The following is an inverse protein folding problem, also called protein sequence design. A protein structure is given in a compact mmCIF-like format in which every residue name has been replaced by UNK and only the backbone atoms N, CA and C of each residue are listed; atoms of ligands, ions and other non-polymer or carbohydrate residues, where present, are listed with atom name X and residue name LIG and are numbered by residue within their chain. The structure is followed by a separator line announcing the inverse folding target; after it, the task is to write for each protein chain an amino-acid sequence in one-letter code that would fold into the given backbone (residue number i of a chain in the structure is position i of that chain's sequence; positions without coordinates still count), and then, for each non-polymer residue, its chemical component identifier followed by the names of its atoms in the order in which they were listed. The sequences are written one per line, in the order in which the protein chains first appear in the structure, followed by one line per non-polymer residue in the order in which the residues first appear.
data_IF_261342341142
#
_entry.id   IF_261342341142
#
_cell.length_a   1.000
_cell.length_b   1.000
_cell.length_c   1.000
_cell.angle_alpha   90.00
_cell.angle_beta   90.00
_cell.angle_gamma   90.00
#
_symmetry.space_group_name_H-M   'P 1'
#
loop_
_entity.id
_entity.type
_entity.pdbx_description
1 polymer ?
#
# COMPACT_ATOMS: atom_id res chain seq x y z
N UNK A 1 -34.76 -50.30 35.20
CA UNK A 1 -35.81 -49.64 36.14
C UNK A 1 -34.87 -49.20 37.42
N UNK A 2 -34.70 -48.25 38.01
CA UNK A 2 -34.36 -47.44 39.44
C UNK A 2 -34.94 -48.60 40.43
N UNK A 3 -34.30 -48.19 41.53
CA UNK A 3 -34.84 -49.43 42.49
C UNK A 3 -35.07 -48.48 43.77
N UNK A 4 -34.48 -47.20 43.81
CA UNK A 4 -34.77 -46.13 44.69
C UNK A 4 -34.50 -44.77 44.86
N UNK A 5 -34.55 -44.74 43.38
CA UNK A 5 -34.87 -43.70 42.80
C UNK A 5 -36.30 -43.03 41.90
N UNK A 6 -36.50 -41.95 42.03
CA UNK A 6 -37.84 -41.02 41.01
C UNK A 6 -36.96 -39.82 40.21
N UNK A 7 -36.76 -39.90 39.05
CA UNK A 7 -36.31 -38.91 38.40
C UNK A 7 -37.56 -38.22 37.38
N UNK A 8 -38.00 -37.14 37.39
CA UNK A 8 -39.09 -36.37 36.96
C UNK A 8 -38.17 -34.77 36.04
N UNK A 9 -39.04 -34.39 35.02
CA UNK A 9 -38.87 -32.87 34.78
C UNK A 9 -40.14 -32.22 35.32
N UNK A 10 -39.51 -30.95 35.63
CA UNK A 10 -40.78 -30.32 36.56
C UNK A 10 -41.80 -29.86 35.54
N UNK A 11 -42.94 -29.75 35.50
CA UNK A 11 -44.09 -29.02 34.25
C UNK A 11 -44.47 -27.44 35.32
N UNK A 12 -43.64 -26.91 36.26
CA UNK A 12 -44.42 -25.96 36.75
C UNK A 12 -45.04 -26.30 37.63
N UNK A 13 -46.18 -27.02 37.49
CA UNK A 13 -47.17 -27.62 38.34
C UNK A 13 -47.04 -28.20 39.68
N UNK A 14 -47.60 -28.40 40.53
CA UNK A 14 -47.75 -28.91 41.75
C UNK A 14 -48.15 -30.53 41.60
N UNK A 15 -47.37 -31.21 40.43
CA UNK A 15 -48.13 -32.39 40.32
C UNK A 15 -47.04 -33.55 41.44
N UNK A 16 -48.15 -34.33 42.07
CA UNK A 16 -47.74 -35.14 42.87
C UNK A 16 -46.66 -35.80 41.89
N UNK A 17 -45.47 -36.40 43.35
CA UNK A 17 -44.63 -37.45 42.56
C UNK A 17 -44.82 -38.91 43.41
N UNK A 18 -45.04 -39.95 42.89
CA UNK A 18 -45.23 -40.93 42.86
C UNK A 18 -43.94 -42.10 43.34
N UNK A 19 -43.77 -42.20 44.57
CA UNK A 19 -42.93 -43.50 45.07
C UNK A 19 -42.57 -44.37 44.46
N UNK A 20 -41.99 -44.98 44.07
CA UNK A 20 -42.30 -46.70 42.96
C UNK A 20 -41.33 -47.86 43.97
N UNK A 21 -40.41 -47.35 45.38
CA UNK A 21 -40.16 -48.25 46.06
C UNK A 21 -40.41 -47.49 47.62
N UNK A 22 -40.23 -48.62 48.21
CA UNK A 22 -40.18 -48.65 49.79
C UNK A 22 -39.26 -48.05 50.61
N UNK A 23 -39.39 -47.68 51.95
CA UNK A 23 -38.80 -46.83 52.71
C UNK A 23 -38.86 -46.65 53.80
N UNK A 24 -37.89 -46.87 54.89
CA UNK A 24 -38.40 -46.95 56.48
C UNK A 24 -38.93 -45.39 57.46
N UNK A 25 -38.19 -44.52 56.82
CA UNK A 25 -38.53 -42.94 57.56
C UNK A 25 -38.70 -42.06 56.28
N UNK A 26 -39.56 -40.90 56.51
CA UNK A 26 -39.35 -40.32 55.03
C UNK A 26 -37.96 -39.25 55.55
N UNK A 27 -37.34 -39.94 56.64
CA UNK A 27 -35.79 -38.91 56.61
C UNK A 27 -35.19 -39.66 55.95
N UNK A 28 -35.40 -40.38 55.53
CA UNK A 28 -34.55 -41.59 54.42
C UNK A 28 -34.35 -40.86 52.81
N UNK A 29 -35.78 -40.39 52.62
CA UNK A 29 -36.03 -39.62 51.42
C UNK A 29 -35.43 -38.49 51.55
N UNK A 30 -34.39 -38.45 50.42
CA UNK A 30 -33.86 -36.80 49.82
C UNK A 30 -34.57 -36.59 48.63
N UNK A 31 -34.65 -35.22 48.66
CA UNK A 31 -35.47 -34.18 47.64
C UNK A 31 -34.46 -33.37 46.90
N UNK A 32 -34.34 -33.70 45.57
CA UNK A 32 -33.08 -32.65 45.01
C UNK A 32 -33.76 -31.67 44.00
N UNK A 33 -33.76 -30.43 43.81
CA UNK A 33 -34.21 -29.95 42.62
C UNK A 33 -33.16 -29.37 41.79
N UNK A 34 -32.65 -29.26 40.44
CA UNK A 34 -31.46 -29.17 39.77
C UNK A 34 -30.07 -29.06 40.25
N UNK A 35 -30.35 -30.33 41.01
CA UNK A 35 -29.06 -30.60 42.35
C UNK A 35 -29.13 -30.03 44.04
N UNK A 36 -30.01 -29.00 44.16
CA UNK A 36 -29.98 -28.64 45.38
C UNK A 36 -31.10 -29.14 46.05
N UNK A 37 -30.60 -30.18 47.33
CA UNK A 37 -31.13 -30.98 48.34
C UNK A 37 -32.10 -29.71 48.94
N UNK A 38 -33.92 -30.06 48.94
CA UNK A 38 -34.65 -30.04 49.27
C UNK A 38 -34.97 -30.68 50.48
N UNK A 39 -35.35 -29.59 51.77
CA UNK A 39 -36.02 -29.82 53.21
C UNK A 39 -37.55 -30.05 53.34
N UNK A 40 -37.70 -31.26 53.62
CA UNK A 40 -39.04 -31.64 54.37
C UNK A 40 -39.71 -30.55 55.03
N UNK A 41 -41.39 -30.54 55.06
CA UNK A 41 -42.28 -29.86 55.15
C UNK A 41 -41.68 -28.60 55.18
N UNK A 42 -40.44 -28.01 54.83
CA UNK A 42 -39.91 -26.41 54.77
C UNK A 42 -40.47 -26.40 52.72
N UNK A 43 -39.80 -27.17 52.06
CA UNK A 43 -40.12 -27.22 50.84
C UNK A 43 -41.32 -28.44 49.75
N UNK A 44 -41.14 -29.48 50.48
CA UNK A 44 -42.12 -30.51 49.62
C UNK A 44 -42.85 -31.37 51.13
N UNK A 45 -43.90 -32.11 51.42
CA UNK A 45 -44.52 -32.91 52.17
C UNK A 45 -44.60 -34.04 51.85
N UNK A 46 -44.99 -34.79 52.57
CA UNK A 46 -45.48 -36.01 52.38
C UNK A 46 -47.39 -36.48 52.35
N UNK A 47 -48.56 -36.05 51.47
CA UNK A 47 -49.62 -36.00 51.38
C UNK A 47 -49.75 -37.54 51.83
N UNK A 48 -49.41 -38.68 50.94
CA UNK A 48 -49.59 -39.91 51.63
C UNK A 48 -48.13 -41.16 51.26
N UNK A 49 -48.27 -41.70 52.13
CA UNK A 49 -47.09 -42.77 52.43
C UNK A 49 -46.36 -42.89 51.00
N UNK A 50 -46.70 -42.67 49.75
CA UNK A 50 -45.94 -43.07 48.60
C UNK A 50 -45.94 -41.77 47.68
N UNK A 51 -46.22 -40.56 48.22
CA UNK A 51 -46.15 -39.63 47.15
C UNK A 51 -45.62 -38.45 47.83
N UNK A 52 -44.92 -37.52 46.78
CA UNK A 52 -44.76 -36.40 47.25
C UNK A 52 -45.24 -35.08 46.61
N UNK A 53 -45.40 -33.77 47.23
CA UNK A 53 -45.97 -32.63 46.17
C UNK A 53 -44.76 -31.49 47.46
N UNK A 54 -44.57 -30.32 46.73
CA UNK A 54 -44.25 -28.87 46.59
C UNK A 54 -45.19 -28.14 47.56
N UNK A 55 -44.35 -27.52 48.72
CA UNK A 55 -45.31 -26.77 49.47
C UNK A 55 -45.48 -25.12 48.35
N UNK A 56 -46.43 -24.32 48.73
CA UNK A 56 -46.57 -23.37 47.94
C UNK A 56 -45.77 -22.71 47.73
N UNK A 57 -45.20 -22.04 46.84
CA UNK A 57 -43.54 -20.98 46.65
C UNK A 57 -42.97 -21.97 46.26
N UNK A 58 -42.69 -23.05 46.68
CA UNK A 58 -41.30 -23.76 46.36
C UNK A 58 -41.37 -25.04 45.27
N UNK A 59 -42.55 -25.08 44.52
CA UNK A 59 -43.18 -25.49 43.19
C UNK A 59 -41.60 -25.66 41.93
N UNK A 60 -41.23 -26.91 41.60
CA UNK A 60 -40.06 -26.79 40.54
C UNK A 60 -40.89 -25.77 39.15
N UNK A 61 -39.75 -24.70 39.08
CA UNK A 61 -39.85 -24.28 37.65
C UNK A 61 -39.83 -25.41 36.23
N UNK A 62 -40.88 -25.44 35.05
CA UNK A 62 -40.42 -26.14 34.02
C UNK A 62 -39.25 -25.93 33.45
N UNK A 63 -39.07 -27.21 33.54
CA UNK A 63 -37.79 -27.69 32.95
C UNK A 63 -36.65 -27.81 33.76
N UNK A 64 -37.09 -27.83 35.05
CA UNK A 64 -36.14 -27.94 36.22
C UNK A 64 -36.18 -29.58 36.51
N UNK A 65 -35.03 -30.24 37.12
CA UNK A 65 -35.00 -31.93 36.85
C UNK A 65 -35.29 -31.88 38.27
N UNK A 66 -36.29 -32.75 38.99
CA UNK A 66 -36.55 -33.20 40.51
C UNK A 66 -35.79 -34.70 40.75
N UNK A 67 -35.40 -34.82 41.46
CA UNK A 67 -34.80 -36.08 42.01
C UNK A 67 -35.25 -36.53 42.61
N UNK A 68 -36.03 -37.57 43.16
CA UNK A 68 -36.28 -37.98 44.72
C UNK A 68 -35.70 -39.29 44.92
N UNK A 69 -35.02 -39.13 45.90
CA UNK A 69 -34.23 -40.92 46.22
C UNK A 69 -33.90 -41.32 47.75
N UNK A 70 -33.71 -42.75 47.81
CA UNK A 70 -33.62 -43.12 49.35
C UNK A 70 -32.27 -42.94 49.33
N UNK A 71 -31.88 -42.46 50.73
CA UNK A 71 -30.71 -42.31 51.44
C UNK A 71 -30.70 -43.31 52.88
N UNK A 72 -30.38 -44.57 52.90
CA UNK A 72 -30.35 -45.14 54.06
C UNK A 72 -29.04 -44.74 54.79
N UNK A 73 -29.19 -44.49 55.91
CA UNK A 73 -28.05 -44.64 56.43
C UNK A 73 -26.70 -46.09 56.85
N UNK A 74 -25.88 -45.13 56.35
CA UNK A 74 -24.47 -46.18 55.86
C UNK A 74 -23.41 -46.23 56.86
N UNK A 75 -23.57 -44.86 57.67
CA UNK A 75 -22.70 -44.21 58.33
C UNK A 75 -22.68 -45.06 60.58
N UNK A 76 -23.94 -45.67 60.14
CA UNK A 76 -23.94 -46.56 61.75
C UNK A 76 -25.15 -47.62 61.10
N UNK A 77 -25.04 -49.10 61.44
CA UNK A 77 -26.09 -49.98 61.84
C UNK A 77 -26.97 -49.51 62.66
N UNK A 78 -28.56 -50.04 62.41
CA UNK A 78 -29.70 -49.60 62.94
C UNK A 78 -29.80 -50.36 64.20
N UNK A 79 -28.99 -52.07 63.94
CA UNK A 79 -29.01 -53.32 64.96
C UNK A 79 -27.89 -53.54 65.38
N UNK A 80 -27.68 -53.53 66.38
CA UNK A 80 -26.47 -54.25 66.90
C UNK A 80 -26.50 -55.10 68.05
N UNK A 81 -26.03 -56.47 67.76
CA UNK A 81 -26.24 -57.79 68.35
C UNK A 81 -25.64 -57.76 69.70
N UNK A 82 -26.26 -57.65 70.79
CA UNK A 82 -25.30 -57.73 71.65
C UNK A 82 -25.64 -59.48 72.26
N UNK A 83 -24.57 -60.12 72.89
CA UNK A 83 -24.50 -61.39 73.73
C UNK A 83 -25.69 -61.66 74.49
N UNK A 84 -26.75 -62.72 75.00
CA UNK A 84 -27.49 -62.76 75.72
C UNK A 84 -29.07 -62.08 75.29
N UNK A 85 -28.98 -60.92 74.56
CA UNK A 85 -30.24 -60.12 73.76
C UNK A 85 -31.04 -61.65 72.91
N UNK A 86 -32.56 -61.45 73.42
CA UNK A 86 -33.46 -62.18 72.54
C UNK A 86 -33.01 -61.41 71.12
N UNK A 87 -32.68 -62.44 70.38
CA UNK A 87 -33.23 -61.75 68.88
C UNK A 87 -34.81 -61.75 68.34
N UNK A 88 -34.84 -60.61 68.00
CA UNK A 88 -35.90 -60.85 67.83
C UNK A 88 -36.69 -60.42 65.99
N UNK A 89 -37.61 -60.96 65.71
CA UNK A 89 -37.56 -60.42 64.08
C UNK A 89 -37.33 -59.35 63.56
N UNK A 90 -37.85 -58.23 64.59
CA UNK A 90 -37.67 -56.76 63.92
C UNK A 90 -36.25 -56.72 63.99
N UNK A 91 -35.37 -56.79 65.16
CA UNK A 91 -33.77 -57.08 64.74
C UNK A 91 -33.34 -57.57 63.33
N UNK A 92 -33.77 -58.88 63.46
CA UNK A 92 -33.45 -58.76 61.58
C UNK A 92 -33.56 -58.54 60.83
N UNK A 93 -35.07 -58.29 60.41
CA UNK A 93 -35.85 -57.50 59.65
C UNK A 93 -35.15 -56.26 59.19
N UNK A 94 -34.67 -55.61 60.71
CA UNK A 94 -34.28 -54.04 60.42
C UNK A 94 -33.16 -53.94 59.77
N UNK A 95 -32.07 -54.98 60.17
CA UNK A 95 -30.86 -54.98 59.53
C UNK A 95 -30.96 -55.54 58.14
N UNK A 96 -31.62 -56.56 57.71
CA UNK A 96 -32.11 -57.56 56.53
C UNK A 96 -32.35 -56.39 55.43
N UNK A 97 -33.78 -55.35 56.17
CA UNK A 97 -33.72 -54.14 55.37
C UNK A 97 -32.94 -53.13 54.91
N UNK A 98 -32.18 -52.54 55.85
CA UNK A 98 -31.06 -51.81 55.55
C UNK A 98 -29.97 -51.86 54.98
N UNK A 99 -29.60 -53.47 54.94
CA UNK A 99 -28.23 -54.17 54.04
C UNK A 99 -29.09 -53.86 52.70
N UNK A 100 -30.82 -54.40 52.28
CA UNK A 100 -31.14 -54.53 51.19
C UNK A 100 -31.82 -53.39 50.40
N UNK A 101 -31.86 -52.11 50.88
CA UNK A 101 -31.96 -50.83 50.38
C UNK A 101 -30.24 -50.44 50.18
N UNK A 102 -29.52 -49.98 51.56
CA UNK A 102 -28.40 -50.07 50.73
C UNK A 102 -27.71 -50.45 49.48
N UNK A 103 -27.96 -51.95 49.28
CA UNK A 103 -27.45 -52.66 48.14
C UNK A 103 -28.47 -52.05 46.71
N UNK A 104 -29.42 -51.64 47.09
CA UNK A 104 -30.20 -50.86 46.02
C UNK A 104 -30.12 -49.45 45.33
N UNK A 105 -29.83 -49.09 46.28
CA UNK A 105 -29.26 -47.66 46.04
C UNK A 105 -27.56 -47.30 45.39
N UNK A 106 -26.79 -48.58 45.99
CA UNK A 106 -25.41 -48.55 45.40
C UNK A 106 -25.95 -49.11 44.05
N UNK A 107 -26.91 -49.43 43.43
CA UNK A 107 -26.84 -50.13 41.99
C UNK A 107 -27.54 -48.74 41.25
N UNK A 108 -28.13 -48.17 41.78
CA UNK A 108 -28.68 -47.14 41.09
C UNK A 108 -27.60 -46.14 40.93
N UNK A 109 -26.96 -45.86 42.31
CA UNK A 109 -25.73 -45.17 41.78
C UNK A 109 -24.77 -45.19 41.15
N UNK A 110 -24.40 -46.59 40.78
CA UNK A 110 -23.48 -47.11 39.57
C UNK A 110 -24.25 -46.90 38.81
N UNK A 111 -25.68 -47.06 38.08
CA UNK A 111 -26.32 -46.87 37.33
C UNK A 111 -26.25 -45.04 36.31
N UNK A 112 -26.08 -44.50 37.33
CA UNK A 112 -26.22 -43.02 37.38
C UNK A 112 -24.67 -42.09 36.89
N UNK A 113 -23.76 -43.47 37.17
CA UNK A 113 -22.23 -43.51 36.96
C UNK A 113 -21.99 -43.28 35.50
N UNK A 114 -20.59 -43.12 34.88
CA UNK A 114 -20.32 -43.55 33.80
C UNK A 114 -19.47 -44.84 33.89
N UNK A 115 -20.35 -45.41 32.67
CA UNK A 115 -19.88 -47.07 32.89
C UNK A 115 -19.49 -47.53 31.10
N UNK A 116 -18.65 -48.74 31.71
CA UNK A 116 -18.46 -49.25 30.24
C UNK A 116 -19.25 -49.92 29.50
N UNK A 117 -19.50 -50.00 28.20
CA UNK A 117 -20.28 -50.48 27.28
C UNK A 117 -19.62 -51.74 27.84
N UNK A 118 -20.42 -53.15 26.37
CA UNK A 118 -19.99 -54.02 26.06
C UNK A 118 -18.48 -54.54 25.10
N UNK A 119 -18.14 -53.54 24.69
CA UNK A 119 -16.61 -53.15 24.03
C UNK A 119 -15.80 -52.23 25.23
N UNK A 120 -15.99 -52.06 26.40
CA UNK A 120 -14.69 -51.51 27.21
C UNK A 120 -14.86 -50.11 26.97
N UNK A 121 -16.00 -49.66 26.70
CA UNK A 121 -15.30 -48.02 26.29
C UNK A 121 -16.35 -46.87 27.23
N UNK A 122 -16.06 -46.27 27.61
CA UNK A 122 -17.03 -45.38 28.54
C UNK A 122 -17.85 -45.09 27.53
N UNK A 123 -19.24 -44.61 27.87
CA UNK A 123 -20.63 -44.34 27.19
C UNK A 123 -21.17 -43.12 27.70
N UNK A 124 -21.36 -41.78 27.65
CA UNK A 124 -21.91 -41.01 27.75
C UNK A 124 -23.29 -41.14 28.02
N UNK A 125 -23.79 -42.09 27.66
CA UNK A 125 -25.69 -42.33 27.61
C UNK A 125 -26.45 -41.21 26.97
N UNK A 126 -25.83 -40.43 25.65
CA UNK A 126 -26.80 -39.53 25.31
C UNK A 126 -26.87 -38.20 26.18
N UNK A 127 -25.89 -38.30 27.50
CA UNK A 127 -26.19 -36.95 28.45
C UNK A 127 -24.90 -36.12 27.99
N UNK A 128 -24.93 -34.97 29.13
CA UNK A 128 -23.89 -34.31 28.45
C UNK A 128 -22.84 -34.03 29.72
N UNK A 129 -21.54 -34.44 29.82
CA UNK A 129 -21.24 -34.13 30.40
C UNK A 129 -20.31 -32.36 30.65
N UNK A 130 -20.50 -32.39 32.19
CA UNK A 130 -19.91 -30.93 32.27
C UNK A 130 -18.95 -30.43 33.51
N UNK A 131 -18.73 -29.26 33.41
CA UNK A 131 -17.33 -29.04 34.86
C UNK A 131 -16.41 -29.95 34.28
N UNK A 132 -15.76 -30.22 33.12
CA UNK A 132 -14.56 -30.58 33.10
C UNK A 132 -13.50 -29.49 33.04
N UNK A 133 -12.36 -29.66 33.44
CA UNK A 133 -11.16 -28.45 33.21
C UNK A 133 -10.87 -28.63 31.96
N UNK A 134 -10.10 -27.49 31.17
CA UNK A 134 -9.38 -27.44 30.37
C UNK A 134 -8.39 -28.66 29.77
N UNK A 135 -8.29 -29.16 28.69
CA UNK A 135 -7.35 -30.48 28.13
C UNK A 135 -5.90 -29.86 28.52
N UNK A 136 -4.96 -30.34 29.31
CA UNK A 136 -3.00 -30.08 29.47
C UNK A 136 -2.21 -31.17 28.94
N UNK A 137 -3.09 -32.48 28.68
CA UNK A 137 -2.37 -33.65 28.10
C UNK A 137 -3.06 -33.83 27.05
N UNK A 138 -2.33 -34.34 25.93
CA UNK A 138 -2.82 -35.28 24.91
C UNK A 138 -3.35 -36.04 24.65
N UNK A 139 -4.13 -36.60 25.82
CA UNK A 139 -5.24 -37.70 25.93
C UNK A 139 -6.75 -36.65 26.89
N UNK A 140 -6.34 -35.59 27.45
CA UNK A 140 -7.33 -35.22 28.35
C UNK A 140 -8.92 -35.06 27.17
N UNK A 141 -9.78 -34.89 27.80
CA UNK A 141 -10.94 -34.90 26.75
C UNK A 141 -10.77 -33.07 26.79
N UNK A 142 -10.81 -32.74 25.53
CA UNK A 142 -11.24 -31.74 25.26
C UNK A 142 -12.45 -31.32 25.26
N UNK A 143 -13.01 -30.00 26.07
CA UNK A 143 -14.27 -29.17 26.56
C UNK A 143 -14.57 -28.94 24.50
N UNK A 144 -16.06 -28.27 24.23
CA UNK A 144 -16.66 -27.80 23.29
C UNK A 144 -15.71 -26.31 23.30
N UNK A 145 -15.93 -25.57 24.45
CA UNK A 145 -14.83 -24.06 24.77
C UNK A 145 -14.07 -24.02 24.40
N UNK A 146 -13.38 -25.06 24.73
CA UNK A 146 -11.95 -25.11 24.54
C UNK A 146 -11.53 -25.63 22.78
N UNK A 147 -12.58 -26.40 22.26
CA UNK A 147 -11.85 -26.57 20.79
C UNK A 147 -12.42 -25.31 19.86
N UNK A 148 -13.52 -24.62 20.51
CA UNK A 148 -14.31 -23.94 19.82
C UNK A 148 -13.25 -22.07 19.66
N UNK A 149 -12.61 -22.12 21.28
CA UNK A 149 -11.00 -21.37 21.01
C UNK A 149 -10.35 -21.82 20.41
N UNK A 150 -9.65 -22.94 20.35
CA UNK A 150 -8.49 -23.19 18.90
C UNK A 150 -8.41 -23.07 17.88
N UNK A 151 -10.30 -23.32 17.47
CA UNK A 151 -10.51 -23.09 15.84
C UNK A 151 -10.49 -21.93 15.49
N UNK A 152 -10.69 -21.07 16.34
CA UNK A 152 -10.74 -19.21 16.00
C UNK A 152 -10.05 -18.84 15.91
N UNK A 153 -9.15 -19.11 16.97
CA UNK A 153 -7.42 -19.05 16.72
C UNK A 153 -7.11 -19.38 15.61
N UNK A 154 -7.25 -20.74 14.93
CA UNK A 154 -6.40 -20.85 13.59
C UNK A 154 -7.19 -20.46 12.82
N UNK A 155 -8.20 -19.83 12.68
CA UNK A 155 -9.01 -18.93 11.78
C UNK A 155 -8.81 -17.58 11.72
N UNK A 156 -8.25 -17.05 12.56
CA UNK A 156 -7.37 -15.45 12.70
C UNK A 156 -6.06 -15.52 12.53
N UNK A 157 -5.45 -17.00 12.46
CA UNK A 157 -4.26 -16.82 11.78
C UNK A 157 -4.09 -16.74 10.22
N UNK A 158 -4.98 -17.61 10.13
CA UNK A 158 -5.23 -18.27 8.49
C UNK A 158 -5.82 -16.85 7.59
N UNK A 159 -6.15 -15.75 8.32
CA UNK A 159 -6.81 -14.63 7.84
C UNK A 159 -5.78 -13.74 7.66
N UNK A 160 -4.63 -13.54 8.36
CA UNK A 160 -3.51 -12.80 8.82
C UNK A 160 -2.34 -13.21 7.94
N UNK A 161 -2.56 -14.44 7.79
CA UNK A 161 -1.42 -14.95 6.33
C UNK A 161 -1.83 -14.66 5.02
N UNK A 162 -3.39 -14.66 5.11
CA UNK A 162 -3.96 -14.25 3.62
C UNK A 162 -3.40 -12.65 2.86
N UNK A 163 -4.03 -12.37 4.50
CA UNK A 163 -3.42 -10.46 4.01
C UNK A 163 -2.02 -10.43 4.16
N UNK A 164 -1.27 -10.78 4.55
CA UNK A 164 0.19 -10.68 4.28
C UNK A 164 0.41 -11.21 3.00
N UNK A 165 0.13 -12.36 2.41
CA UNK A 165 0.25 -12.55 1.04
C UNK A 165 -0.36 -11.82 -0.02
N UNK A 166 -1.37 -10.79 0.24
CA UNK A 166 -2.01 -9.79 -0.68
C UNK A 166 -1.24 -8.51 -0.37
N UNK A 167 -0.82 -8.11 0.64
CA UNK A 167 0.52 -7.37 0.60
C UNK A 167 1.78 -7.43 0.02
N UNK A 168 1.96 -8.56 -0.40
CA UNK A 168 3.28 -9.45 -0.90
C UNK A 168 3.02 -9.11 -2.46
N UNK A 169 1.98 -9.56 -2.94
CA UNK A 169 1.45 -9.71 -4.13
C UNK A 169 1.45 -7.90 -4.70
N UNK A 170 0.94 -7.49 -4.01
CA UNK A 170 0.85 -5.69 -4.28
C UNK A 170 2.39 -4.98 -4.18
N UNK A 171 3.08 -5.63 -3.24
CA UNK A 171 4.86 -5.22 -3.35
C UNK A 171 5.25 -5.33 -4.55
N UNK A 172 5.17 -6.43 -5.21
CA UNK A 172 5.62 -7.53 -6.04
C UNK A 172 4.74 -6.54 -7.28
N UNK A 173 3.91 -5.85 -7.40
CA UNK A 173 3.32 -5.33 -8.80
C UNK A 173 3.85 -3.81 -8.90
N UNK A 174 3.87 -3.03 -7.40
CA UNK A 174 4.82 -1.94 -7.64
C UNK A 174 6.78 -2.04 -8.03
N UNK A 175 6.65 -2.68 -7.53
CA UNK A 175 8.46 -3.20 -8.10
C UNK A 175 8.23 -3.65 -9.63
N UNK A 176 7.52 -4.43 -10.11
CA UNK A 176 7.81 -4.19 -11.54
C UNK A 176 7.16 -2.89 -11.81
N UNK A 177 5.87 -1.76 -11.67
CA UNK A 177 6.02 -0.98 -12.15
C UNK A 177 6.85 0.11 -12.17
N UNK A 178 7.48 -0.17 -10.93
CA UNK A 178 8.83 0.95 -10.93
C UNK A 178 9.63 0.56 -11.52
N UNK A 179 10.30 -0.94 -12.33
CA UNK A 179 11.31 -0.99 -12.97
C UNK A 179 10.82 -1.06 -14.74
N UNK A 180 9.24 -0.69 -14.59
CA UNK A 180 8.98 -0.24 -16.14
C UNK A 180 9.49 0.98 -16.00
N UNK A 181 9.18 2.18 -15.12
CA UNK A 181 9.29 3.37 -15.27
C UNK A 181 10.23 3.81 -15.35
N UNK A 182 11.70 3.34 -14.51
CA UNK A 182 12.96 3.15 -14.59
C UNK A 182 13.76 2.56 -16.49
N UNK A 183 13.23 2.00 -16.79
CA UNK A 183 13.16 1.51 -18.27
C UNK A 183 12.45 2.25 -18.84
N UNK A 184 11.53 3.17 -19.18
CA UNK A 184 11.06 4.39 -19.50
C UNK A 184 12.03 5.62 -19.51
N UNK A 185 12.63 5.73 -18.55
CA UNK A 185 13.50 7.21 -18.24
C UNK A 185 14.97 7.01 -18.70
N UNK A 186 15.31 5.78 -18.90
CA UNK A 186 16.60 5.43 -19.53
C UNK A 186 16.51 5.70 -21.58
N UNK A 187 15.16 5.27 -21.26
CA UNK A 187 14.77 5.61 -23.03
C UNK A 187 14.65 7.15 -23.43
N UNK A 188 14.14 7.88 -22.45
CA UNK A 188 13.84 9.20 -22.72
C UNK A 188 15.57 9.83 -22.82
N UNK A 189 16.29 9.46 -21.94
CA UNK A 189 17.69 9.96 -21.86
C UNK A 189 18.31 9.67 -22.88
N UNK A 190 18.06 8.63 -23.58
CA UNK A 190 19.18 7.80 -25.07
C UNK A 190 18.45 8.95 -25.94
N UNK A 191 17.30 9.00 -26.10
CA UNK A 191 16.73 9.59 -26.94
C UNK A 191 17.00 10.89 -27.29
N UNK A 192 16.63 11.99 -25.90
CA UNK A 192 17.80 13.41 -25.55
C UNK A 192 18.68 13.25 -26.11
N UNK A 193 19.71 12.72 -25.34
CA UNK A 193 21.16 12.22 -25.65
C UNK A 193 21.05 12.47 -27.22
N UNK A 194 20.54 11.65 -28.39
CA UNK A 194 20.60 10.80 -29.78
C UNK A 194 20.37 12.93 -30.20
N UNK A 195 19.26 13.54 -29.64
CA UNK A 195 18.70 14.88 -30.32
C UNK A 195 19.94 15.45 -30.03
N UNK A 196 20.29 15.67 -28.91
CA UNK A 196 21.73 16.76 -28.58
C UNK A 196 22.98 16.83 -29.35
N UNK A 197 23.38 15.44 -29.82
CA UNK A 197 23.77 15.21 -31.00
C UNK A 197 23.88 15.30 -32.34
N UNK A 198 22.40 15.27 -32.76
CA UNK A 198 21.70 15.96 -33.29
C UNK A 198 21.95 17.27 -33.81
N UNK A 199 21.62 18.19 -33.01
CA UNK A 199 21.36 19.48 -32.83
C UNK A 199 23.04 20.12 -32.92
N UNK A 200 23.66 19.76 -31.88
CA UNK A 200 25.11 19.67 -32.28
C UNK A 200 25.79 19.85 -33.21
N UNK A 201 25.35 18.38 -34.16
CA UNK A 201 25.94 18.95 -35.72
C UNK A 201 25.56 19.58 -36.62
N UNK A 202 24.24 19.75 -36.45
CA UNK A 202 23.57 20.98 -37.44
C UNK A 202 23.98 22.26 -36.81
N UNK A 203 24.55 22.62 -35.76
CA UNK A 203 25.19 23.67 -35.28
C UNK A 203 26.54 24.16 -35.61
N UNK A 204 27.75 22.93 -35.79
CA UNK A 204 28.58 22.63 -36.45
C UNK A 204 28.49 22.97 -38.08
N UNK A 205 27.48 22.08 -38.84
CA UNK A 205 27.32 22.70 -40.16
C UNK A 205 26.59 24.29 -40.59
N UNK A 206 26.00 24.95 -39.86
CA UNK A 206 25.78 26.48 -39.50
C UNK A 206 27.08 26.78 -39.59
N UNK A 207 27.88 27.09 -38.11
CA UNK A 207 29.21 27.44 -38.23
C UNK A 207 29.91 27.73 -39.42
N UNK A 208 30.00 26.55 -39.93
CA UNK A 208 31.26 26.17 -41.41
C UNK A 208 29.97 26.94 -42.37
N UNK A 209 29.42 26.88 -42.86
CA UNK A 209 28.76 27.80 -43.93
C UNK A 209 28.56 29.23 -43.32
N UNK A 210 28.46 29.43 -42.69
CA UNK A 210 28.88 30.99 -41.91
C UNK A 210 30.21 31.60 -42.14
N UNK A 211 31.39 30.66 -41.71
CA UNK A 211 32.49 31.11 -42.05
C UNK A 211 32.59 30.77 -43.52
N UNK A 212 32.17 30.26 -44.06
CA UNK A 212 32.60 29.83 -45.97
C UNK A 212 31.42 31.07 -46.31
N UNK A 213 30.43 31.94 -45.73
CA UNK A 213 29.65 33.42 -46.12
C UNK A 213 30.86 34.18 -46.19
N UNK A 214 31.23 34.48 -44.98
CA UNK A 214 32.45 35.55 -44.34
C UNK A 214 33.38 35.61 -45.45
N UNK A 215 33.93 34.48 -45.45
CA UNK A 215 35.05 34.74 -46.24
C UNK A 215 34.95 34.83 -47.81
N UNK A 216 33.46 34.74 -48.36
CA UNK A 216 33.39 35.17 -49.80
C UNK A 216 32.85 36.20 -49.89
N UNK A 217 32.63 36.71 -48.74
CA UNK A 217 31.98 38.84 -48.42
C UNK A 217 33.64 39.62 -48.24
N UNK A 218 34.00 38.43 -47.83
CA UNK A 218 35.50 39.33 -47.46
C UNK A 218 36.25 39.27 -49.16
N UNK A 219 36.11 38.64 -49.90
CA UNK A 219 36.90 38.30 -51.30
C UNK A 219 36.19 38.85 -52.39
N UNK A 220 34.60 39.29 -51.46
CA UNK A 220 34.17 40.24 -52.51
C UNK A 220 34.30 41.83 -51.97
N UNK A 221 34.14 42.34 -50.99
CA UNK A 221 34.87 43.22 -50.66
C UNK A 221 36.25 43.73 -51.19
N UNK A 222 37.22 42.68 -51.04
CA UNK A 222 38.25 42.81 -51.68
C UNK A 222 38.99 43.11 -53.20
N UNK A 223 37.39 42.48 -53.95
CA UNK A 223 37.27 43.01 -55.37
C UNK A 223 36.68 44.11 -55.80
N UNK A 224 35.64 44.26 -54.81
CA UNK A 224 35.08 45.71 -55.12
C UNK A 224 35.54 46.95 -54.77
N UNK A 225 37.18 46.68 -53.78
CA UNK A 225 38.11 48.06 -53.61
C UNK A 225 39.23 47.59 -54.90
N UNK A 226 39.56 46.69 -55.33
CA UNK A 226 40.09 46.90 -56.40
C UNK A 226 40.09 47.45 -57.52
N UNK A 227 38.62 47.81 -57.62
CA UNK A 227 38.11 47.92 -58.87
C UNK A 227 38.34 49.78 -58.68
N UNK A 228 38.05 50.24 -57.70
CA UNK A 228 38.23 51.80 -57.41
C UNK A 228 39.72 52.38 -57.54
N UNK A 229 40.67 51.63 -57.01
CA UNK A 229 41.83 51.56 -57.37
C UNK A 229 42.13 51.25 -59.33
N UNK A 230 41.44 51.25 -60.13
CA UNK A 230 41.83 50.88 -61.48
C UNK A 230 41.16 51.43 -62.57
N UNK A 231 40.48 52.74 -61.88
CA UNK A 231 40.43 53.86 -62.41
C UNK A 231 39.18 53.96 -62.44
N UNK A 232 37.58 54.58 -61.59
CA UNK A 232 37.00 55.52 -62.24
C UNK A 232 37.23 56.06 -63.71
N UNK A 233 36.28 57.05 -64.72
CA UNK A 233 36.58 57.28 -65.62
C UNK A 233 37.71 59.00 -65.30
N UNK A 234 39.24 58.16 -65.20
CA UNK A 234 40.15 59.05 -65.22
C UNK A 234 40.16 60.15 -66.68
N UNK A 235 40.00 61.51 -66.93
CA UNK A 235 40.47 61.92 -67.68
C UNK A 235 41.80 61.79 -67.94
N UNK A 236 42.99 60.69 -67.64
CA UNK A 236 43.98 60.61 -67.90
C UNK A 236 44.66 58.86 -68.04
N UNK A 237 44.76 59.29 -69.43
CA UNK A 237 45.45 58.00 -70.59
C UNK A 237 46.92 57.95 -70.09
N UNK A 238 47.45 57.21 -69.41
CA UNK A 238 48.83 56.71 -68.85
C UNK A 238 49.81 56.27 -70.03
N UNK A 239 50.28 57.16 -70.58
CA UNK A 239 51.28 57.33 -71.13
C UNK A 239 52.50 57.82 -71.21
N UNK A 240 53.68 57.17 -71.22
CA UNK A 240 54.80 58.18 -70.98
C UNK A 240 54.98 59.22 -71.30
N UNK A 241 54.89 60.94 -71.27
CA UNK A 241 55.24 61.93 -71.69
C UNK A 241 54.18 62.88 -71.37
N UNK A 242 52.96 62.95 -71.40
CA UNK A 242 52.24 63.75 -71.12
C UNK A 242 52.02 64.41 -69.47
N UNK A 243 52.74 65.78 -69.31
CA UNK A 243 52.65 66.66 -68.66
C UNK A 243 50.65 67.38 -68.47
N UNK A 244 50.50 66.76 -67.05
CA UNK A 244 48.75 67.40 -67.22
C UNK A 244 48.57 68.86 -67.25
N UNK A 245 48.10 69.38 -68.09
CA UNK A 245 47.80 70.44 -69.03
C UNK A 245 47.43 71.57 -68.32
N UNK A 246 48.14 71.85 -67.14
CA UNK A 246 47.99 73.37 -67.06
C UNK A 246 48.93 73.85 -66.99
N UNK A 247 49.85 75.04 -67.88
CA UNK A 247 51.29 75.37 -67.92
C UNK A 247 50.38 76.79 -67.54
N UNK A 248 50.84 77.49 -66.18
CA UNK A 248 50.97 78.38 -66.24
C UNK A 248 52.22 79.75 -66.47
N UNK A 249 51.60 80.83 -66.67
CA UNK A 249 52.83 81.74 -67.64
C UNK A 249 52.98 83.05 -66.61
N UNK A 250 54.25 83.70 -66.60
CA UNK A 250 53.97 84.96 -66.22
C UNK A 250 53.04 86.54 -66.89
N UNK A 251 52.44 86.90 -65.76
CA UNK A 251 51.48 88.05 -66.26
C UNK A 251 52.24 89.04 -67.40
N UNK A 252 54.00 88.99 -67.05
CA UNK A 252 54.72 90.13 -67.98
C UNK A 252 55.97 89.44 -68.78
N UNK A 253 55.42 90.22 -69.76
CA UNK A 253 56.85 89.79 -71.29
C UNK A 253 57.51 90.69 -71.12
N UNK A 254 58.85 90.41 -70.91
CA UNK A 254 59.72 91.53 -70.82
C UNK A 254 60.98 90.77 -71.46
N UNK A 255 62.02 91.33 -72.22
CA UNK A 255 63.23 91.31 -72.80
C UNK A 255 63.15 90.62 -73.75
N UNK A 256 64.51 90.55 -74.98
CA UNK A 256 64.33 89.96 -76.41
C UNK A 256 64.58 88.36 -75.96
N UNK A 257 63.08 87.79 -75.40
CA UNK A 257 62.56 86.19 -75.45
C UNK A 257 61.93 85.99 -76.80
N UNK A 258 62.36 85.46 -77.75
CA UNK A 258 61.83 84.72 -78.63
C UNK A 258 60.56 83.87 -78.20
N UNK A 259 59.55 84.27 -77.92
CA UNK A 259 58.28 83.32 -77.90
C UNK A 259 57.73 83.35 -79.11
N UNK A 260 58.17 82.18 -79.67
CA UNK A 260 57.22 81.55 -80.79
C UNK A 260 56.29 80.61 -80.63
N UNK A 261 55.10 80.94 -81.27
CA UNK A 261 54.44 79.86 -81.11
C UNK A 261 54.24 79.10 -82.36
N UNK A 262 54.45 77.78 -82.93
CA UNK A 262 55.30 77.35 -84.12
C UNK A 262 54.09 76.74 -84.77
N UNK A 263 54.19 76.71 -86.15
CA UNK A 263 53.34 76.46 -87.00
C UNK A 263 52.31 75.09 -86.87
N UNK A 264 51.04 75.26 -87.12
CA UNK A 264 50.00 74.19 -85.99
C UNK A 264 49.96 73.95 -84.85
N UNK A 265 50.69 74.63 -84.23
CA UNK A 265 49.81 74.70 -82.51
C UNK A 265 49.42 76.38 -82.42
N UNK A 266 48.51 76.06 -81.40
CA UNK A 266 47.60 77.43 -80.40
C UNK A 266 48.33 77.05 -79.21
N UNK A 267 48.58 78.80 -79.22
CA UNK A 267 49.37 79.53 -77.68
C UNK A 267 47.72 80.02 -76.95
N UNK A 268 47.51 80.05 -76.04
CA UNK A 268 46.49 80.58 -75.02
C UNK A 268 47.44 81.13 -73.61
N UNK A 269 47.20 83.05 -73.79
CA UNK A 269 47.23 83.19 -72.48
C UNK A 269 46.03 84.24 -71.64
N UNK A 270 46.05 83.78 -70.41
CA UNK A 270 44.41 84.69 -69.98
C UNK A 270 45.04 85.25 -68.69
N UNK A 271 44.54 86.36 -68.93
CA UNK A 271 44.63 87.76 -67.39
C UNK A 271 45.39 88.68 -68.19
N UNK A 272 45.23 89.84 -67.59
CA UNK A 272 45.87 90.80 -68.25
C UNK A 272 47.88 90.44 -68.04
N UNK A 273 48.10 90.67 -69.56
CA UNK A 273 49.63 90.58 -69.94
C UNK A 273 49.84 92.17 -70.49
N UNK A 274 51.17 92.21 -69.73
CA UNK A 274 51.92 93.02 -70.19
C UNK A 274 53.11 93.00 -71.07
N UNK A 275 53.20 94.03 -72.82
CA UNK A 275 54.09 93.90 -72.91
C UNK A 275 55.33 94.88 -72.73
N UNK A 276 56.35 94.30 -72.59
CA UNK A 276 57.34 95.53 -72.10
C UNK A 276 57.74 95.98 -73.40
N UNK A 277 58.31 97.68 -73.72
CA UNK A 277 58.55 98.36 -74.91
C UNK A 277 59.70 98.11 -75.19
N UNK A 278 59.85 97.16 -76.31
CA UNK A 278 61.42 97.00 -77.07
C UNK A 278 61.07 95.00 -77.54
N UNK A 279 59.67 94.56 -76.83
CA UNK A 279 59.40 93.10 -76.60
C UNK A 279 58.64 92.84 -77.76
N UNK A 280 58.87 91.50 -78.44
CA UNK A 280 58.14 90.87 -79.79
C UNK A 280 57.88 89.38 -79.45
N UNK A 281 56.51 88.74 -79.98
CA UNK A 281 56.01 87.79 -80.11
C UNK A 281 55.49 87.28 -81.34
N UNK A 282 56.45 86.16 -81.79
CA UNK A 282 56.32 85.76 -83.36
C UNK A 282 55.26 84.18 -83.24
N UNK A 283 54.48 84.85 -84.12
CA UNK A 283 53.10 83.68 -84.27
C UNK A 283 53.15 83.17 -85.83
N UNK A 284 53.95 81.84 -85.68
CA UNK A 284 54.30 81.49 -87.17
C UNK A 284 53.00 81.47 -88.19
N UNK A 285 52.76 81.41 -89.20
CA UNK A 285 52.00 80.92 -90.19
C UNK A 285 51.18 79.93 -90.38
N UNK A 286 50.08 80.26 -89.80
CA UNK A 286 49.28 78.86 -89.63
C UNK A 286 48.93 78.72 -87.92
N UNK A 287 49.37 79.29 -87.41
CA UNK A 287 49.49 79.16 -85.61
C UNK A 287 48.28 80.57 -85.39
N UNK A 288 47.51 80.05 -84.12
CA UNK A 288 46.58 81.11 -83.45
C UNK A 288 47.45 81.24 -81.88
N UNK A 289 47.39 82.73 -81.34
CA UNK A 289 47.90 82.96 -80.56
C UNK A 289 46.28 83.53 -79.69
N UNK A 290 45.57 82.97 -78.96
CA UNK A 290 44.46 83.34 -78.04
C UNK A 290 44.81 84.37 -77.19
N UNK A 291 44.95 85.97 -77.32
CA UNK A 291 44.95 86.33 -75.96
C UNK A 291 43.49 86.79 -75.33
N UNK A 292 43.25 86.26 -73.92
CA UNK A 292 41.78 86.76 -73.15
C UNK A 292 41.95 87.31 -71.84
N UNK A 293 41.63 88.78 -72.59
CA UNK A 293 41.93 89.76 -71.47
C UNK A 293 40.73 89.93 -70.08
N UNK A 294 41.04 90.08 -69.47
CA UNK A 294 40.01 90.77 -68.31
C UNK A 294 39.24 91.65 -68.57
#
# INVERSE_FOLDING_TARGET
MAFALVRSTADGNNTPITLGFSYRDTGDIVVKVDGVTKTLTTHYTFPTSNTITFTAGNIPTNGQVVEVRRATNHSARLVDYVAGATLTETDLDTDSEQAFFMAQESLDTANDSITLNASDVYEGNSKRIINIADPTGAQDVATKAYTDSQVSSVATNASAAATSASAAATSATNSAASATSAASSATSASTDGAAQVTLATAQVALATTQATNAAASATAAAASAASVTGGGPALDGGGTGETSVIRTNKNQISGNVSLTVPTGSNGMSAGPITITSGSSVTVSSGATWHIVGT
#
